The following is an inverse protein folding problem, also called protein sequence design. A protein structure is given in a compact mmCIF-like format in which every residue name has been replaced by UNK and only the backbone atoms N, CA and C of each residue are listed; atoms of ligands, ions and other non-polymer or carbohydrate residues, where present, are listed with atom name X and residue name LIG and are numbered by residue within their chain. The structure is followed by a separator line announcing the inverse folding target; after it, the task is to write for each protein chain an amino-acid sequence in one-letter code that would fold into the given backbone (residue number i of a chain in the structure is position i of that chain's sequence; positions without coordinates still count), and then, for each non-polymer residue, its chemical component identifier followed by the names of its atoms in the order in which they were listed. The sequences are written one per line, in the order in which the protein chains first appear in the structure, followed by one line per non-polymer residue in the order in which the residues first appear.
data_IF_436570316817
#
_entry.id   IF_436570316817
#
_cell.length_a   1.000
_cell.length_b   1.000
_cell.length_c   1.000
_cell.angle_alpha   90.00
_cell.angle_beta   90.00
_cell.angle_gamma   90.00
#
_symmetry.space_group_name_H-M   'P 1'
#
loop_
_entity.id
_entity.type
_entity.pdbx_description
1 polymer ?
#
# COMPACT_ATOMS: atom_id res chain seq x y z
N UNK A 1 8.20 21.62 -24.70
CA UNK A 1 6.55 22.85 -24.69
C UNK A 1 6.70 21.94 -22.77
N UNK A 2 5.71 23.69 -22.19
CA UNK A 2 5.64 22.64 -20.84
C UNK A 2 4.74 21.43 -21.00
N UNK A 3 4.44 20.42 -20.19
CA UNK A 3 3.14 19.56 -19.89
C UNK A 3 1.94 20.25 -19.92
N UNK A 4 0.74 19.72 -20.62
CA UNK A 4 -0.31 20.63 -20.43
C UNK A 4 -1.17 19.80 -20.25
N UNK A 5 -1.16 18.80 -18.37
CA UNK A 5 -2.67 17.76 -18.16
C UNK A 5 -3.46 18.73 -17.59
N UNK A 6 -4.72 18.40 -17.78
CA UNK A 6 -5.55 19.40 -16.56
C UNK A 6 -5.65 18.74 -15.12
N UNK A 7 -5.58 19.95 -14.50
CA UNK A 7 -4.85 19.83 -12.81
C UNK A 7 -3.32 19.87 -12.70
N UNK A 8 -2.73 19.59 -13.83
CA UNK A 8 -1.11 20.11 -13.26
C UNK A 8 -0.84 21.24 -13.27
N UNK A 9 0.05 21.56 -12.29
CA UNK A 9 0.34 23.52 -12.07
C UNK A 9 1.98 22.84 -11.72
N UNK A 10 2.69 23.15 -12.73
CA UNK A 10 4.25 23.11 -13.15
C UNK A 10 4.59 23.41 -12.32
N UNK A 11 4.69 24.66 -11.42
CA UNK A 11 5.12 25.29 -10.87
C UNK A 11 5.05 24.83 -9.15
N UNK A 12 3.64 24.38 -8.61
CA UNK A 12 3.08 23.84 -7.62
C UNK A 12 4.10 22.73 -7.31
N UNK A 13 3.65 21.70 -8.54
CA UNK A 13 4.64 20.38 -8.59
C UNK A 13 5.96 20.39 -8.76
N UNK A 14 7.05 21.35 -8.89
CA UNK A 14 8.34 21.58 -9.01
C UNK A 14 8.15 22.04 -7.45
N UNK A 15 7.99 22.60 -6.87
CA UNK A 15 7.94 23.02 -5.38
C UNK A 15 7.63 21.48 -4.35
N UNK A 16 7.05 21.02 -4.56
CA UNK A 16 6.43 19.72 -3.91
C UNK A 16 7.52 18.77 -3.89
N UNK A 17 7.97 18.33 -5.56
CA UNK A 17 9.20 17.55 -5.94
C UNK A 17 10.37 17.81 -4.94
N UNK A 18 10.51 19.94 -5.43
CA UNK A 18 12.12 19.97 -4.75
C UNK A 18 11.75 19.57 -3.03
N UNK A 19 10.45 19.91 -2.39
CA UNK A 19 10.38 20.16 -0.96
C UNK A 19 10.88 17.97 -0.22
N UNK A 20 10.09 17.18 -1.17
CA UNK A 20 10.36 16.38 -1.03
C UNK A 20 11.73 15.42 -1.50
N UNK A 21 12.68 16.15 -2.44
CA UNK A 21 13.78 15.84 -3.01
C UNK A 21 14.96 16.09 -1.66
N UNK A 22 14.77 17.28 -0.94
CA UNK A 22 15.10 17.73 0.23
C UNK A 22 15.18 16.93 1.86
N UNK A 23 13.73 16.69 1.56
CA UNK A 23 13.31 15.56 2.89
C UNK A 23 14.11 14.37 2.87
N UNK A 24 13.93 13.93 1.81
CA UNK A 24 15.11 12.52 1.52
C UNK A 24 16.25 13.01 1.88
N UNK A 25 16.57 13.59 1.56
CA UNK A 25 18.12 14.22 1.67
C UNK A 25 18.49 14.32 3.55
N UNK A 26 17.69 14.93 4.03
CA UNK A 26 17.85 15.02 5.72
C UNK A 26 17.35 13.38 5.92
N UNK A 27 16.50 12.74 5.48
CA UNK A 27 16.56 11.06 5.59
C UNK A 27 17.83 10.58 5.35
N UNK A 28 18.37 10.77 4.56
CA UNK A 28 19.80 9.85 4.20
C UNK A 28 20.61 10.20 5.00
N UNK A 29 20.82 11.53 5.68
CA UNK A 29 21.61 12.13 6.63
C UNK A 29 21.50 11.29 8.16
N UNK A 30 20.20 11.93 8.45
CA UNK A 30 19.77 11.66 9.80
C UNK A 30 18.87 10.58 10.11
N UNK A 31 18.51 9.74 9.67
CA UNK A 31 17.64 8.41 9.21
C UNK A 31 16.38 8.85 8.97
N UNK A 32 14.93 7.80 9.01
CA UNK A 32 13.90 7.79 9.24
C UNK A 32 12.88 8.85 10.15
N UNK A 33 13.24 8.68 11.34
CA UNK A 33 12.77 9.89 12.11
C UNK A 33 13.59 11.35 12.28
N UNK A 34 14.42 11.52 11.58
CA UNK A 34 14.89 13.30 11.24
C UNK A 34 13.58 14.36 11.33
N UNK A 35 14.48 14.99 12.31
CA UNK A 35 13.51 16.40 12.37
C UNK A 35 14.64 17.64 12.09
N UNK A 36 13.67 18.68 11.57
CA UNK A 36 15.01 19.94 10.88
C UNK A 36 14.84 20.68 12.43
N UNK A 37 16.74 20.77 12.57
CA UNK A 37 17.13 21.22 13.75
C UNK A 37 17.38 22.96 12.84
N UNK A 38 18.18 23.87 14.18
CA UNK A 38 18.19 25.24 13.46
C UNK A 38 19.51 25.17 12.62
N UNK A 39 20.50 24.19 12.61
CA UNK A 39 21.54 23.79 11.40
C UNK A 39 21.35 23.21 10.37
N UNK A 40 20.09 22.12 10.50
CA UNK A 40 19.78 22.37 9.22
C UNK A 40 18.73 23.24 8.01
N UNK A 41 17.98 24.08 8.98
CA UNK A 41 17.27 25.75 8.35
C UNK A 41 18.77 26.27 7.51
N UNK A 42 19.39 26.54 8.73
CA UNK A 42 20.52 27.25 7.80
C UNK A 42 21.47 26.94 6.93
N UNK A 43 21.51 25.19 6.87
CA UNK A 43 22.14 24.56 5.38
C UNK A 43 21.05 24.72 4.83
N UNK A 44 19.85 24.75 4.51
CA UNK A 44 18.95 24.49 3.53
C UNK A 44 19.08 26.15 2.90
N UNK A 45 19.00 27.39 3.43
CA UNK A 45 18.94 28.85 3.77
C UNK A 45 20.23 28.93 2.64
N UNK A 46 21.25 28.37 2.94
CA UNK A 46 22.25 28.58 2.47
C UNK A 46 22.64 27.61 0.90
N UNK A 47 21.44 26.74 0.87
CA UNK A 47 21.12 25.99 -0.45
C UNK A 47 20.47 26.65 -1.75
N UNK A 48 20.01 28.18 -0.74
CA UNK A 48 19.00 28.63 -1.93
C UNK A 48 17.29 28.68 -1.47
N UNK A 49 17.10 27.63 -0.63
CA UNK A 49 15.44 27.65 0.09
C UNK A 49 15.09 28.58 0.62
N UNK A 50 14.11 29.39 -0.24
CA UNK A 50 13.37 30.51 0.73
C UNK A 50 12.26 29.88 1.92
N UNK A 51 12.26 31.39 2.63
CA UNK A 51 10.89 30.84 3.52
C UNK A 51 10.12 30.16 3.25
N UNK A 52 9.19 30.84 2.01
CA UNK A 52 8.12 29.43 2.17
C UNK A 52 8.16 28.13 1.62
N UNK A 53 9.27 28.03 0.70
CA UNK A 53 9.73 26.54 0.13
C UNK A 53 10.15 25.91 1.48
N UNK A 54 10.75 26.55 2.67
CA UNK A 54 11.09 26.23 4.10
C UNK A 54 10.04 25.48 4.41
N UNK A 55 8.72 26.34 4.70
CA UNK A 55 7.74 25.96 5.66
C UNK A 55 6.63 24.49 4.56
N UNK A 56 7.31 24.96 3.21
CA UNK A 56 6.62 22.98 2.72
C UNK A 56 7.19 22.09 3.03
N UNK A 57 8.97 22.49 2.59
CA UNK A 57 10.05 21.51 3.10
C UNK A 57 9.62 20.98 4.76
N UNK A 58 9.44 21.43 5.74
CA UNK A 58 8.84 21.32 7.50
C UNK A 58 7.76 20.69 6.78
N UNK A 59 6.30 21.12 6.60
CA UNK A 59 5.17 20.14 6.35
C UNK A 59 5.70 18.83 5.52
N UNK A 60 6.19 18.72 4.68
CA UNK A 60 6.58 17.63 3.72
C UNK A 60 7.33 16.35 4.72
N UNK A 61 8.23 16.96 5.41
CA UNK A 61 9.12 16.47 6.70
C UNK A 61 8.38 15.68 7.61
N UNK A 62 7.09 16.23 7.84
CA UNK A 62 6.41 15.44 9.24
C UNK A 62 5.04 14.66 8.27
N UNK A 63 4.78 15.32 7.40
CA UNK A 63 4.13 14.23 5.97
C UNK A 63 4.65 13.11 6.00
N UNK A 64 5.75 13.17 5.50
CA UNK A 64 6.43 11.91 4.64
C UNK A 64 6.81 10.91 6.24
N UNK A 65 7.07 11.07 7.37
CA UNK A 65 7.05 10.91 8.42
C UNK A 65 6.06 10.04 9.14
N UNK A 66 5.02 11.00 9.42
CA UNK A 66 3.55 10.35 9.57
C UNK A 66 2.89 9.32 8.79
N UNK A 67 3.25 9.20 7.47
CA UNK A 67 2.72 8.47 6.26
C UNK A 67 3.82 6.99 6.12
N UNK A 68 4.82 7.15 6.46
CA UNK A 68 5.59 6.01 6.64
C UNK A 68 6.63 6.65 5.01
N UNK A 69 6.40 7.37 4.03
CA UNK A 69 6.65 7.51 2.66
C UNK A 69 8.14 7.53 2.68
N UNK A 70 8.93 7.75 3.93
CA UNK A 70 10.32 7.74 3.75
C UNK A 70 11.19 6.48 4.15
N UNK A 71 9.92 5.56 4.11
CA UNK A 71 10.71 4.21 4.20
C UNK A 71 10.59 3.81 3.07
N UNK A 72 12.07 3.03 2.37
CA UNK A 72 12.28 2.34 1.49
C UNK A 72 11.23 0.97 1.08
N UNK A 73 10.95 0.34 0.26
CA UNK A 73 10.68 -0.72 0.56
C UNK A 73 11.45 -1.50 0.45
N UNK A 74 11.09 -2.99 0.63
CA UNK A 74 12.48 -3.80 1.16
C UNK A 74 12.45 -4.58 0.01
N UNK A 75 11.35 -4.72 -1.05
CA UNK A 75 11.72 -5.18 -2.55
C UNK A 75 12.78 -4.71 -3.33
N UNK A 76 12.33 -2.94 -3.16
CA UNK A 76 13.38 -2.11 -3.82
C UNK A 76 14.90 -2.09 -3.44
N UNK A 77 15.09 -2.37 -2.11
CA UNK A 77 16.28 -2.12 -1.55
C UNK A 77 17.12 -3.80 -1.79
N UNK A 78 16.20 -4.67 -1.56
CA UNK A 78 16.82 -5.99 -1.97
C UNK A 78 17.42 -5.97 -3.37
N UNK A 79 16.45 -5.43 -4.23
CA UNK A 79 17.41 -5.54 -5.54
C UNK A 79 18.20 -4.36 -6.11
N UNK A 80 18.62 -3.50 -5.20
CA UNK A 80 19.68 -2.29 -5.56
C UNK A 80 20.91 -3.25 -4.82
N UNK A 81 20.31 -3.78 -3.68
CA UNK A 81 21.92 -4.80 -3.08
C UNK A 81 22.03 -5.66 -3.66
N UNK A 82 21.34 -6.86 -4.63
CA UNK A 82 21.50 -7.69 -5.42
C UNK A 82 22.61 -7.54 -6.58
N UNK A 83 21.87 -6.01 -7.16
CA UNK A 83 22.53 -5.51 -8.42
C UNK A 83 23.64 -5.19 -8.03
N UNK A 84 24.47 -4.81 -6.71
CA UNK A 84 25.84 -4.41 -6.45
C UNK A 84 26.48 -5.79 -6.19
N UNK A 85 25.66 -7.16 -6.31
CA UNK A 85 26.50 -8.58 -5.98
C UNK A 85 26.10 -8.58 -5.09
N UNK A 86 26.15 -7.90 -3.88
CA UNK A 86 26.02 -7.90 -1.93
C UNK A 86 25.21 -8.90 -1.79
N UNK A 87 25.15 -9.33 -0.39
CA UNK A 87 24.27 -10.54 -0.13
C UNK A 87 22.76 -9.86 1.21
N UNK A 88 22.05 -10.55 0.40
CA UNK A 88 21.17 -8.66 1.61
C UNK A 88 20.81 -9.67 2.85
N UNK A 89 21.16 -8.77 4.00
CA UNK A 89 21.76 -8.78 5.07
C UNK A 89 21.55 -7.55 5.81
N UNK A 90 20.88 -7.55 7.07
CA UNK A 90 20.40 -6.40 8.31
C UNK A 90 21.47 -5.29 8.04
N UNK A 91 23.57 -5.83 7.37
CA UNK A 91 24.15 -4.72 7.01
C UNK A 91 23.94 -4.07 6.20
N UNK A 92 23.88 -5.11 5.51
CA UNK A 92 24.04 -4.58 3.64
C UNK A 92 22.56 -3.51 3.52
N UNK A 93 21.21 -3.75 4.13
CA UNK A 93 20.10 -2.85 3.85
C UNK A 93 20.65 -2.03 4.91
N UNK A 94 21.14 -1.89 6.14
CA UNK A 94 21.33 -0.29 6.79
C UNK A 94 22.57 0.39 5.71
N UNK A 95 23.48 0.18 5.21
CA UNK A 95 24.17 -0.02 4.53
C UNK A 95 23.76 0.97 3.08
N UNK A 96 22.99 0.09 2.41
CA UNK A 96 22.30 0.77 1.26
C UNK A 96 21.30 2.01 1.28
N UNK A 97 20.33 1.74 2.83
CA UNK A 97 19.25 2.72 2.24
C UNK A 97 19.49 4.28 2.72
N UNK A 98 20.29 4.65 3.62
CA UNK A 98 20.89 6.36 3.30
C UNK A 98 21.42 6.56 1.53
N UNK A 99 22.08 5.75 1.46
CA UNK A 99 22.70 5.35 -0.54
C UNK A 99 21.42 5.89 -1.26
N UNK A 100 20.18 4.92 -1.13
CA UNK A 100 19.18 4.93 -2.10
C UNK A 100 18.06 6.21 -1.73
N UNK A 101 17.88 6.65 -0.38
CA UNK A 101 16.89 7.79 0.12
C UNK A 101 18.61 9.17 -0.74
N UNK A 102 19.35 9.35 -0.78
CA UNK A 102 20.37 10.14 -1.52
C UNK A 102 19.92 9.73 -3.13
N UNK A 103 20.00 9.16 -3.90
CA UNK A 103 19.39 9.23 -4.76
C UNK A 103 18.61 9.36 -5.33
N UNK A 104 16.89 9.15 -4.51
CA UNK A 104 15.72 9.64 -5.11
C UNK A 104 15.57 10.90 -4.71
N UNK A 105 16.24 11.86 -3.51
CA UNK A 105 16.66 13.25 -2.90
C UNK A 105 17.36 13.70 -4.43
N UNK A 106 18.52 13.80 -4.95
CA UNK A 106 19.13 14.08 -6.13
C UNK A 106 18.17 13.82 -7.50
N UNK A 107 17.54 12.82 -7.37
CA UNK A 107 16.32 12.60 -8.74
C UNK A 107 15.29 13.54 -9.04
N UNK A 108 14.59 13.73 -7.19
CA UNK A 108 13.38 14.80 -7.21
C UNK A 108 14.31 16.04 -7.31
N UNK A 109 15.36 16.76 -7.15
CA UNK A 109 15.91 18.12 -6.84
C UNK A 109 16.37 18.25 -8.59
N UNK A 110 16.63 17.31 -9.57
CA UNK A 110 16.90 17.56 -10.91
C UNK A 110 15.44 17.63 -11.54
N UNK A 111 14.49 18.03 -10.99
CA UNK A 111 13.17 18.17 -11.44
C UNK A 111 13.36 19.71 -12.44
N UNK A 112 13.59 20.85 -12.14
CA UNK A 112 13.98 21.74 -12.74
C UNK A 112 14.66 21.01 -14.17
N UNK A 113 15.18 20.22 -14.30
CA UNK A 113 15.61 20.04 -15.54
C UNK A 113 15.15 19.18 -16.35
N UNK A 114 14.27 18.59 -15.69
CA UNK A 114 13.35 17.55 -16.61
C UNK A 114 11.87 17.98 -17.17
N UNK A 115 11.69 19.42 -16.24
CA UNK A 115 10.68 19.98 -16.70
C UNK A 115 10.89 21.39 -18.08
N UNK A 116 11.84 21.92 -17.14
CA UNK A 116 12.47 22.95 -18.58
C UNK A 116 13.27 22.87 -19.50
N UNK A 117 13.93 21.48 -19.89
CA UNK A 117 14.16 20.88 -20.99
C UNK A 117 13.05 19.82 -21.64
N UNK A 118 12.97 19.92 -22.89
CA UNK A 118 12.36 19.03 -23.39
C UNK A 118 13.18 17.84 -23.68
N UNK A 119 13.45 16.86 -23.44
CA UNK A 119 14.67 16.07 -23.85
C UNK A 119 14.62 15.64 -24.94
N UNK A 120 13.67 15.79 -25.61
CA UNK A 120 13.01 15.64 -27.17
C UNK A 120 12.28 16.41 -27.65
N UNK A 121 12.54 17.83 -28.19
CA UNK A 121 12.03 18.69 -28.93
C UNK A 121 11.45 18.15 -30.06
N UNK A 122 10.27 17.64 -29.72
CA UNK A 122 9.56 17.15 -30.65
C UNK A 122 9.07 17.97 -31.61
N UNK A 123 9.05 19.60 -31.68
CA UNK A 123 9.26 20.74 -32.56
C UNK A 123 10.67 20.29 -33.49
N UNK A 124 11.75 20.14 -33.23
CA UNK A 124 12.66 20.11 -33.85
C UNK A 124 12.42 18.47 -34.54
N UNK A 125 12.36 17.67 -33.81
CA UNK A 125 12.00 16.46 -34.50
C UNK A 125 10.56 16.35 -35.60
N UNK A 126 9.92 17.31 -35.81
CA UNK A 126 8.84 17.62 -36.62
C UNK A 126 8.85 18.58 -37.81
N UNK A 127 10.14 19.38 -37.39
CA UNK A 127 10.58 20.13 -38.51
C UNK A 127 11.09 19.99 -39.64
N UNK A 128 11.85 18.63 -39.95
CA UNK A 128 11.69 18.08 -41.45
C UNK A 128 10.45 17.27 -41.69
N UNK A 129 10.09 16.86 -41.12
CA UNK A 129 8.61 16.36 -41.90
C UNK A 129 7.40 17.85 -42.26
N UNK A 130 7.74 18.37 -41.60
CA UNK A 130 6.60 20.00 -42.19
C UNK A 130 7.04 20.82 -43.19
N UNK A 131 8.59 20.81 -43.25
CA UNK A 131 9.42 20.98 -44.40
C UNK A 131 8.84 20.42 -45.66
N UNK A 132 8.85 19.01 -44.99
CA UNK A 132 8.89 17.95 -46.66
C UNK A 132 7.57 18.15 -47.00
N UNK A 133 6.60 18.64 -46.11
CA UNK A 133 4.94 18.54 -46.33
C UNK A 133 4.98 20.06 -46.94
N UNK A 134 5.59 20.98 -46.80
CA UNK A 134 5.42 22.52 -47.38
C UNK A 134 6.15 22.65 -48.66
N UNK A 135 6.98 21.51 -48.97
CA UNK A 135 7.84 21.73 -50.12
C UNK A 135 7.16 20.75 -50.78
N UNK A 136 5.74 19.45 -50.30
CA UNK A 136 5.02 18.57 -51.05
C UNK A 136 4.02 19.25 -51.97
N UNK A 137 3.56 20.06 -51.06
CA UNK A 137 2.13 21.25 -51.19
C UNK A 137 2.46 22.01 -52.15
N UNK A 138 4.01 22.84 -52.35
CA UNK A 138 4.07 23.55 -53.66
C UNK A 138 4.65 22.97 -54.53
N UNK A 139 4.47 22.03 -54.70
CA UNK A 139 5.12 20.77 -55.96
C UNK A 139 3.97 20.40 -56.16
N UNK A 140 2.75 20.65 -55.67
CA UNK A 140 1.20 20.29 -56.28
C UNK A 140 0.59 20.92 -57.06
N UNK A 141 1.62 22.02 -57.47
CA UNK A 141 0.89 23.20 -58.34
C UNK A 141 1.42 23.35 -59.75
N UNK A 142 2.56 22.39 -59.83
CA UNK A 142 2.94 22.11 -61.36
C UNK A 142 2.76 20.65 -62.12
N UNK A 143 1.47 20.09 -62.50
CA UNK A 143 1.84 18.92 -63.18
C UNK A 143 -0.04 19.01 -64.38
N UNK A 144 1.00 18.87 -65.53
CA UNK A 144 -0.03 19.11 -66.80
C UNK A 144 -0.97 17.69 -67.07
N UNK A 145 -2.19 18.06 -67.32
CA UNK A 145 -3.24 16.95 -67.26
C UNK A 145 -2.63 16.36 -68.92
N UNK A 146 -2.85 14.77 -68.82
CA UNK A 146 -2.75 14.34 -70.04
C UNK A 146 -2.87 12.53 -69.92
N UNK A 147 -3.90 11.96 -70.49
CA UNK A 147 -4.09 10.70 -70.63
C UNK A 147 -4.42 9.53 -69.91
N UNK A 148 -5.67 9.12 -70.88
CA UNK A 148 -6.57 8.46 -70.03
C UNK A 148 -5.89 6.67 -70.32
N UNK A 149 -6.87 5.72 -69.69
CA UNK A 149 -7.28 4.10 -69.83
C UNK A 149 -5.83 3.06 -69.27
N UNK A 150 -6.18 2.33 -68.56
CA UNK A 150 -7.74 1.18 -68.40
C UNK A 150 -7.66 0.01 -67.91
N UNK A 151 -8.39 -0.37 -67.07
CA UNK A 151 -8.69 -1.70 -66.78
C UNK A 151 -7.59 -2.78 -65.87
N UNK A 152 -8.04 -3.13 -65.02
CA UNK A 152 -9.28 -4.05 -64.53
C UNK A 152 -9.49 -4.57 -62.95
N UNK A 153 -10.34 -5.43 -62.54
CA UNK A 153 -11.21 -5.69 -61.65
C UNK A 153 -10.50 -5.93 -60.27
N UNK A 154 -11.23 -6.59 -59.16
CA UNK A 154 -10.96 -6.48 -57.67
C UNK A 154 -11.69 -8.07 -57.38
N UNK A 155 -10.67 -8.41 -56.51
CA UNK A 155 -10.35 -9.22 -55.54
C UNK A 155 -11.15 -9.56 -54.26
N UNK A 156 -12.43 -10.25 -53.70
CA UNK A 156 -13.11 -10.29 -52.52
C UNK A 156 -12.22 -10.75 -51.27
N UNK A 157 -12.09 -9.97 -50.15
CA UNK A 157 -11.91 -10.64 -48.83
C UNK A 157 -12.73 -11.22 -48.11
N UNK A 158 -12.70 -12.29 -48.13
CA UNK A 158 -14.27 -12.68 -47.37
C UNK A 158 -14.51 -13.28 -45.71
N UNK A 159 -14.97 -12.61 -44.69
CA UNK A 159 -15.61 -12.83 -43.51
C UNK A 159 -15.89 -14.64 -43.44
N UNK A 160 -15.44 -15.38 -42.45
CA UNK A 160 -16.62 -16.37 -41.70
C UNK A 160 -16.94 -15.38 -39.92
N UNK A 161 -18.60 -16.19 -40.13
CA UNK A 161 -19.21 -16.04 -39.05
C UNK A 161 -18.78 -17.08 -37.68
N UNK A 162 -19.71 -16.59 -36.81
CA UNK A 162 -19.40 -17.67 -35.95
C UNK A 162 -20.32 -19.06 -35.53
N UNK A 163 -19.81 -19.99 -34.54
CA UNK A 163 -20.36 -21.75 -34.53
C UNK A 163 -20.51 -21.57 -33.20
N UNK A 164 -21.51 -21.68 -32.36
CA UNK A 164 -21.90 -21.95 -31.19
C UNK A 164 -21.89 -23.51 -31.10
N UNK A 165 -21.36 -24.20 -30.47
CA UNK A 165 -21.65 -25.35 -29.72
C UNK A 165 -22.34 -25.98 -28.27
N UNK A 166 -23.07 -25.56 -27.69
CA UNK A 166 -23.77 -26.28 -26.57
C UNK A 166 -23.68 -28.29 -26.22
N UNK A 167 -23.54 -28.55 -25.17
CA UNK A 167 -23.91 -29.76 -24.32
C UNK A 167 -23.12 -30.00 -22.95
N UNK A 168 -24.56 -29.68 -22.01
CA UNK A 168 -24.90 -30.19 -21.02
C UNK A 168 -24.03 -31.04 -19.78
N UNK A 169 -24.66 -31.27 -18.52
CA UNK A 169 -23.80 -31.80 -17.23
C UNK A 169 -24.04 -32.49 -17.08
N UNK A 170 -23.48 -32.80 -15.68
CA UNK A 170 -23.29 -34.00 -14.39
C UNK A 170 -24.31 -33.25 -13.27
N UNK A 171 -25.17 -34.01 -12.93
CA UNK A 171 -25.94 -33.58 -11.58
C UNK A 171 -25.22 -34.68 -10.62
N UNK A 172 -25.37 -34.73 -9.33
CA UNK A 172 -25.76 -35.17 -8.06
C UNK A 172 -24.74 -34.50 -6.60
N UNK A 173 -25.97 -34.70 -6.21
CA UNK A 173 -27.19 -34.52 -5.14
C UNK A 173 -27.64 -33.60 -4.44
N UNK A 174 -28.49 -33.01 -4.44
CA UNK A 174 -29.71 -31.90 -3.00
C UNK A 174 -29.86 -33.17 -1.89
N UNK A 175 -29.30 -32.65 -0.60
CA UNK A 175 -30.57 -33.05 0.49
C UNK A 175 -31.03 -31.22 0.91
N UNK A 176 -32.11 -31.91 0.95
CA UNK A 176 -33.63 -30.68 0.92
C UNK A 176 -33.32 -30.05 2.75
N UNK A 177 -33.61 -28.91 2.64
CA UNK A 177 -34.47 -28.02 3.44
C UNK A 177 -35.23 -27.06 3.14
N UNK A 178 -36.27 -26.62 2.64
CA UNK A 178 -37.08 -25.59 2.15
C UNK A 178 -37.02 -24.38 3.11
N UNK A 179 -37.59 -23.28 2.67
CA UNK A 179 -37.98 -21.76 3.52
C UNK A 179 -36.81 -21.29 3.88
N UNK A 180 -36.22 -20.47 3.68
CA UNK A 180 -36.55 -19.22 3.95
C UNK A 180 -36.48 -18.28 3.06
N UNK A 181 -37.66 -17.32 2.77
CA UNK A 181 -37.36 -15.75 2.19
C UNK A 181 -36.00 -15.72 1.11
N UNK A 182 -37.02 -15.06 -0.24
CA UNK A 182 -36.19 -14.30 -1.30
C UNK A 182 -35.67 -13.44 -0.99
N UNK A 183 -34.35 -13.68 -0.63
CA UNK A 183 -33.03 -12.98 -0.72
C UNK A 183 -32.52 -12.15 -1.85
N UNK A 184 -33.12 -11.39 -2.99
CA UNK A 184 -32.55 -10.64 -3.96
C UNK A 184 -30.85 -11.21 -3.90
N UNK A 185 -30.33 -11.23 -4.98
CA UNK A 185 -28.65 -11.77 -4.99
C UNK A 185 -27.98 -10.55 -5.11
N UNK A 186 -27.75 -10.04 -4.10
CA UNK A 186 -27.02 -8.77 -3.99
C UNK A 186 -25.64 -8.55 -4.68
N UNK A 187 -25.89 -8.19 -6.02
CA UNK A 187 -24.41 -7.52 -6.56
C UNK A 187 -23.82 -6.63 -5.47
N UNK A 188 -22.51 -7.57 -5.43
CA UNK A 188 -21.15 -6.24 -5.05
C UNK A 188 -21.08 -5.37 -5.59
N UNK A 189 -21.39 -4.07 -5.75
CA UNK A 189 -20.59 -2.78 -5.76
C UNK A 189 -18.93 -2.97 -6.01
N UNK A 190 -18.85 -2.62 -7.24
CA UNK A 190 -17.39 -1.97 -7.49
C UNK A 190 -16.94 -1.26 -6.83
N UNK A 191 -17.57 -0.25 -5.90
CA UNK A 191 -17.64 0.81 -5.27
C UNK A 191 -17.36 0.24 -3.38
N UNK A 192 -17.29 -0.67 -3.36
CA UNK A 192 -17.29 -1.29 -1.77
C UNK A 192 -16.15 -1.90 -1.39
N UNK A 193 -16.23 -1.43 0.17
CA UNK A 193 -14.98 -1.64 0.98
C UNK A 193 -14.18 -2.57 0.26
N UNK A 194 -14.96 -3.95 0.48
CA UNK A 194 -13.92 -4.83 0.09
C UNK A 194 -13.58 -4.81 -1.39
N UNK A 195 -14.62 -4.64 -2.43
CA UNK A 195 -14.28 -4.70 -3.67
C UNK A 195 -13.11 -4.18 -3.88
N UNK A 196 -12.67 -2.51 -3.52
CA UNK A 196 -11.40 -1.88 -3.63
C UNK A 196 -10.49 -2.38 -2.50
N UNK A 197 -11.00 -3.31 -1.35
CA UNK A 197 -10.02 -3.43 -0.37
C UNK A 197 -9.05 -4.74 -0.72
N UNK A 198 -9.85 -5.53 -1.64
CA UNK A 198 -8.96 -7.11 -2.83
C UNK A 198 -8.23 -5.97 -3.80
N UNK A 199 -8.70 -5.29 -4.70
CA UNK A 199 -7.59 -4.67 -5.64
C UNK A 199 -7.11 -3.84 -4.63
N UNK A 200 -6.96 -3.48 -4.03
CA UNK A 200 -5.28 -2.99 -2.85
C UNK A 200 -4.95 -3.47 -2.57
N UNK A 201 -5.01 -5.28 -2.33
CA UNK A 201 -4.36 -5.72 -1.76
C UNK A 201 -3.73 -6.75 -2.82
N UNK A 202 -4.30 -6.59 -4.29
CA UNK A 202 -3.69 -7.29 -5.02
C UNK A 202 -2.13 -6.58 -5.59
N UNK A 203 -2.86 -5.72 -5.27
CA UNK A 203 -1.95 -4.36 -6.14
C UNK A 203 -0.19 -4.17 -5.54
N UNK A 204 -0.93 -4.06 -3.76
CA UNK A 204 0.82 -3.94 -3.10
C UNK A 204 0.89 -5.32 -2.91
N UNK A 205 0.45 -6.88 -3.11
CA UNK A 205 1.23 -8.02 -3.11
C UNK A 205 2.07 -8.11 -4.77
N UNK A 206 1.31 -7.37 -5.83
CA UNK A 206 2.05 -7.41 -7.28
C UNK A 206 3.24 -6.55 -6.75
N UNK A 207 2.98 -5.25 -6.34
CA UNK A 207 4.25 -4.79 -5.85
C UNK A 207 4.88 -5.00 -5.06
N UNK A 208 5.04 -6.14 -4.38
CA UNK A 208 6.04 -6.91 -3.52
C UNK A 208 6.20 -5.72 -2.57
N UNK A 209 5.18 -5.06 -2.35
CA UNK A 209 5.00 -3.83 -1.22
C UNK A 209 4.64 -4.57 0.11
N UNK A 210 3.62 -5.76 0.42
CA UNK A 210 3.59 -6.26 0.96
C UNK A 210 3.60 -7.96 1.26
N UNK A 211 3.77 -8.46 1.99
CA UNK A 211 3.72 -10.24 2.12
C UNK A 211 2.08 -10.67 2.67
N UNK A 212 2.48 -11.77 2.19
CA UNK A 212 1.04 -12.89 2.74
C UNK A 212 0.33 -12.39 4.30
N UNK A 213 1.48 -12.14 5.02
CA UNK A 213 0.62 -12.00 6.35
C UNK A 213 0.10 -10.14 6.11
N UNK A 214 1.11 -9.79 5.91
CA UNK A 214 0.25 -8.07 5.79
C UNK A 214 -0.97 -8.20 5.19
N UNK A 215 -0.88 -8.99 4.07
CA UNK A 215 -2.35 -9.22 2.98
C UNK A 215 -3.56 -9.31 3.86
N UNK A 216 -3.15 -10.33 4.48
CA UNK A 216 -4.53 -11.43 5.36
C UNK A 216 -4.61 -10.56 6.17
N UNK A 217 -3.74 -9.60 6.91
CA UNK A 217 -4.07 -8.50 8.18
C UNK A 217 -5.25 -7.45 7.41
N UNK A 218 -4.56 -6.73 6.50
CA UNK A 218 -5.40 -5.99 5.68
C UNK A 218 -7.31 -6.64 5.55
N UNK A 219 -6.90 -8.09 4.67
CA UNK A 219 -8.28 -8.29 4.26
C UNK A 219 -9.14 -8.73 5.46
N UNK A 220 -8.51 -9.40 6.54
CA UNK A 220 -9.56 -9.00 7.96
C UNK A 220 -10.05 -7.48 8.34
N UNK A 221 -9.76 -6.87 8.16
CA UNK A 221 -9.55 -5.38 8.81
C UNK A 221 -10.52 -4.69 7.63
N UNK A 222 -10.56 -5.04 6.08
CA UNK A 222 -11.45 -4.49 5.32
C UNK A 222 -13.13 -5.18 5.49
N UNK A 223 -12.63 -7.16 6.00
CA UNK A 223 -13.79 -7.54 6.10
C UNK A 223 -14.67 -7.29 7.24
N UNK A 224 -14.29 -7.07 8.27
CA UNK A 224 -14.69 -6.39 9.13
C UNK A 224 -15.13 -4.90 8.92
N UNK A 225 -14.85 -4.13 8.49
CA UNK A 225 -15.22 -2.59 7.98
C UNK A 225 -16.32 -2.37 7.78
N UNK A 226 -15.99 -3.58 6.38
CA UNK A 226 -17.42 -4.03 5.24
C UNK A 226 -18.47 -4.19 5.87
N UNK A 227 -18.61 -5.60 6.54
CA UNK A 227 -19.46 -6.27 7.48
C UNK A 227 -19.99 -4.97 8.58
N UNK A 228 -19.68 -4.25 9.42
CA UNK A 228 -19.98 -2.99 10.26
C UNK A 228 -20.62 -1.79 9.04
N UNK A 229 -20.18 -1.42 8.39
CA UNK A 229 -21.05 -0.46 7.40
C UNK A 229 -22.31 -1.12 6.76
N UNK A 230 -22.38 -2.57 5.92
CA UNK A 230 -23.77 -2.93 6.29
C UNK A 230 -24.25 -3.19 6.94
N UNK A 231 -24.14 -3.61 8.40
CA UNK A 231 -24.99 -4.55 9.66
C UNK A 231 -25.25 -2.99 10.12
N UNK A 232 -24.66 -1.99 10.28
CA UNK A 232 -24.96 -0.75 11.32
C UNK A 232 -25.19 0.45 10.91
N UNK A 233 -24.65 0.96 9.50
CA UNK A 233 -24.73 1.98 9.11
C UNK A 233 -25.72 1.95 7.64
N UNK A 234 -26.16 0.76 7.33
CA UNK A 234 -26.88 0.47 6.22
C UNK A 234 -26.22 1.01 4.42
N UNK A 235 -25.07 1.47 4.58
CA UNK A 235 -24.36 1.73 3.79
C UNK A 235 -23.52 0.42 2.99
N UNK A 236 -23.19 0.66 1.57
CA UNK A 236 -22.51 -0.67 0.61
C UNK A 236 -21.55 -0.23 -0.08
N UNK A 237 -21.36 1.19 -0.62
CA UNK A 237 -20.86 2.10 -1.43
C UNK A 237 -19.87 3.04 -0.22
N UNK A 238 -18.70 3.03 -1.26
CA UNK A 238 -17.33 3.75 -0.10
C UNK A 238 -17.47 5.04 -0.40
N UNK A 239 -18.16 6.01 -1.61
CA UNK A 239 -19.03 7.19 -1.64
C UNK A 239 -19.70 7.33 -0.49
N UNK A 240 -20.72 6.62 -0.03
CA UNK A 240 -21.66 7.21 1.37
C UNK A 240 -21.23 7.25 2.01
N UNK A 241 -19.43 6.85 2.47
CA UNK A 241 -18.97 7.07 3.39
C UNK A 241 -18.66 8.42 4.26
N UNK A 242 -19.34 8.65 5.46
CA UNK A 242 -18.84 9.86 6.26
C UNK A 242 -18.75 9.67 7.74
N UNK A 243 -17.71 11.06 8.33
CA UNK A 243 -17.18 11.13 9.40
C UNK A 243 -17.91 10.40 10.47
N UNK A 244 -19.23 10.42 10.70
CA UNK A 244 -19.79 9.74 12.15
C UNK A 244 -19.55 7.99 11.62
N UNK A 245 -19.67 7.36 10.57
CA UNK A 245 -19.67 6.52 10.39
C UNK A 245 -17.97 5.52 10.89
N UNK A 246 -16.76 6.24 10.59
CA UNK A 246 -15.94 5.98 11.20
C UNK A 246 -15.60 6.61 12.65
N UNK A 247 -16.09 7.20 13.78
CA UNK A 247 -16.53 7.50 14.37
C UNK A 247 -17.27 6.24 15.31
N UNK A 248 -18.75 5.88 14.80
CA UNK A 248 -19.27 4.82 15.39
C UNK A 248 -18.61 3.46 15.40
N UNK A 249 -17.57 3.12 14.15
CA UNK A 249 -15.87 2.01 13.97
C UNK A 249 -15.28 2.21 14.81
N UNK A 250 -14.79 2.97 15.11
CA UNK A 250 -13.82 3.33 15.78
C UNK A 250 -14.59 3.02 17.81
N UNK A 251 -15.84 3.30 17.72
CA UNK A 251 -16.48 3.17 19.07
C UNK A 251 -16.64 1.95 19.27
N UNK A 252 -17.15 1.26 18.43
CA UNK A 252 -16.90 -0.34 18.03
C UNK A 252 -15.71 -1.11 18.85
N UNK A 253 -14.37 -0.39 17.64
CA UNK A 253 -13.08 -1.18 18.48
C UNK A 253 -12.72 -1.01 19.27
N UNK A 254 -13.35 -0.20 20.35
CA UNK A 254 -13.06 -0.10 22.06
C UNK A 254 -13.94 -0.79 22.65
N UNK A 255 -15.00 -1.47 21.89
CA UNK A 255 -15.48 -2.47 22.62
C UNK A 255 -15.57 -3.64 22.53
N UNK A 256 -15.07 -3.78 21.43
CA UNK A 256 -14.55 -5.22 20.60
C UNK A 256 -13.40 -6.08 21.64
N UNK A 257 -13.62 -7.08 21.96
CA UNK A 257 -13.05 -8.31 22.72
C UNK A 257 -11.56 -8.39 21.75
N UNK A 258 -10.43 -8.25 22.95
CA UNK A 258 -9.27 -8.02 22.33
C UNK A 258 -8.81 -9.79 21.52
N UNK A 259 -9.29 -10.69 21.62
CA UNK A 259 -9.06 -11.97 21.04
C UNK A 259 -9.64 -11.76 19.26
N UNK A 260 -9.90 -11.03 19.22
CA UNK A 260 -10.94 -11.04 17.82
C UNK A 260 -9.84 -11.26 17.30
N UNK A 261 -10.30 -12.11 16.12
CA UNK A 261 -9.72 -12.67 14.90
C UNK A 261 -8.61 -13.49 15.13
N UNK A 262 -8.42 -14.29 16.40
CA UNK A 262 -7.92 -15.08 16.51
C UNK A 262 -8.45 -16.90 16.20
N UNK A 263 -9.66 -16.41 16.62
CA UNK A 263 -10.88 -17.64 15.75
C UNK A 263 -11.39 -17.57 14.53
N UNK A 264 -11.27 -18.27 13.81
CA UNK A 264 -12.16 -18.30 12.44
C UNK A 264 -13.78 -17.98 12.28
N UNK A 265 -13.74 -18.66 13.57
CA UNK A 265 -15.87 -18.24 14.51
C UNK A 265 -15.56 -17.07 13.95
N UNK A 266 -14.84 -16.27 14.43
CA UNK A 266 -15.07 -14.44 14.52
C UNK A 266 -15.32 -13.93 13.22
N UNK A 267 -14.23 -14.37 12.13
CA UNK A 267 -14.87 -14.18 10.84
C UNK A 267 -15.90 -13.94 10.05
N UNK A 268 -16.91 -15.20 10.63
CA UNK A 268 -18.13 -15.16 10.04
C UNK A 268 -19.43 -14.64 11.41
N UNK A 269 -19.29 -14.12 12.08
CA UNK A 269 -19.96 -13.30 13.34
C UNK A 269 -20.49 -11.74 12.93
N UNK A 270 -21.91 -11.81 12.98
CA UNK A 270 -22.41 -10.55 12.53
C UNK A 270 -21.78 -9.37 13.85
N UNK A 271 -22.17 -8.20 13.66
CA UNK A 271 -21.91 -7.12 14.25
C UNK A 271 -22.16 -7.33 15.50
N UNK A 272 -23.99 -7.73 15.61
CA UNK A 272 -24.48 -7.70 16.90
C UNK A 272 -23.82 -8.82 17.88
N UNK A 273 -23.54 -10.44 17.26
CA UNK A 273 -22.89 -11.35 17.97
C UNK A 273 -21.11 -10.87 18.57
N UNK A 274 -20.61 -10.15 17.86
CA UNK A 274 -19.80 -9.66 18.47
C UNK A 274 -19.62 -9.00 19.54
N UNK A 275 -20.82 -7.49 19.35
CA UNK A 275 -20.85 -6.98 20.48
C UNK A 275 -21.21 -7.63 21.87
N UNK A 276 -22.13 -8.72 21.39
CA UNK A 276 -22.51 -9.60 22.55
C UNK A 276 -22.05 -10.44 23.22
N UNK A 277 -20.44 -10.56 22.31
CA UNK A 277 -19.34 -12.01 22.82
C UNK A 277 -18.25 -11.06 23.52
N UNK A 278 -18.29 -9.92 23.45
CA UNK A 278 -17.70 -8.60 23.86
C UNK A 278 -18.08 -8.20 25.41
N UNK A 279 -19.39 -8.21 25.33
CA UNK A 279 -20.26 -7.62 26.42
C UNK A 279 -20.09 -8.79 27.84
N UNK A 280 -20.15 -10.35 27.04
CA UNK A 280 -20.26 -11.54 28.06
C UNK A 280 -18.55 -11.73 28.51
N UNK A 281 -17.56 -10.75 28.07
CA UNK A 281 -16.27 -11.07 28.36
C UNK A 281 -16.13 -9.80 30.03
N UNK A 282 -15.07 -10.28 30.73
CA UNK A 282 -15.06 -9.46 31.60
C UNK A 282 -13.86 -7.67 30.90
N UNK A 283 -14.30 -6.78 31.47
CA UNK A 283 -13.74 -5.71 31.13
C UNK A 283 -12.83 -5.65 30.90
N UNK A 284 -11.69 -5.90 31.50
CA UNK A 284 -9.76 -5.92 30.86
C UNK A 284 -9.67 -6.51 29.56
N UNK A 285 -11.02 -7.78 29.59
CA UNK A 285 -10.58 -8.19 27.59
C UNK A 285 -11.35 -7.48 26.78
N UNK A 286 -12.12 -6.26 27.28
CA UNK A 286 -12.80 -5.37 26.12
C UNK A 286 -11.96 -4.39 25.62
N UNK A 287 -12.18 -3.97 24.75
CA UNK A 287 -11.58 -2.79 23.95
C UNK A 287 -10.34 -3.30 23.05
N UNK A 288 -9.79 -3.39 21.87
CA UNK A 288 -8.73 -3.60 20.78
C UNK A 288 -7.48 -2.46 21.68
N UNK A 289 -6.65 -3.13 21.79
CA UNK A 289 -5.34 -2.41 22.04
C UNK A 289 -5.25 -1.04 21.20
N UNK A 290 -4.45 0.09 21.94
CA UNK A 290 -4.02 1.05 20.65
C UNK A 290 -3.04 0.79 19.75
N UNK A 291 -2.16 0.12 19.74
CA UNK A 291 -1.75 -0.32 18.52
C UNK A 291 -1.94 -1.18 17.41
N UNK A 292 -3.48 -2.07 18.35
CA UNK A 292 -4.22 -2.99 17.26
C UNK A 292 -5.14 -2.00 16.25
N UNK A 293 -5.98 -1.08 16.63
CA UNK A 293 -7.11 0.24 16.77
C UNK A 293 -5.89 0.91 15.52
N UNK A 294 -4.85 1.49 15.80
CA UNK A 294 -4.04 2.33 14.53
C UNK A 294 -3.76 1.24 13.64
N UNK A 295 -3.46 0.00 13.95
CA UNK A 295 -3.70 -1.08 12.56
C UNK A 295 -4.56 -0.89 11.33
N UNK A 296 -5.58 -0.77 12.27
CA UNK A 296 -6.70 -0.99 11.62
C UNK A 296 -7.02 0.10 11.28
N UNK A 297 -6.86 1.78 11.61
CA UNK A 297 -6.87 2.96 10.89
C UNK A 297 -6.03 2.87 9.68
N UNK A 298 -4.43 2.50 9.87
CA UNK A 298 -4.00 2.72 8.67
C UNK A 298 -4.21 1.97 7.33
N UNK A 299 -4.52 0.64 7.40
CA UNK A 299 -5.11 0.15 6.64
C UNK A 299 -6.41 0.51 5.60
N UNK A 300 -7.33 1.02 6.46
CA UNK A 300 -8.43 2.02 6.30
C UNK A 300 -8.08 3.11 5.18
N UNK A 301 -7.15 3.88 5.88
CA UNK A 301 -6.53 5.33 5.34
C UNK A 301 -6.16 4.92 3.95
N UNK A 302 -5.26 3.53 3.81
CA UNK A 302 -4.77 3.24 2.56
C UNK A 302 -5.67 3.06 1.73
N UNK A 303 -6.97 1.89 2.08
CA UNK A 303 -8.33 2.02 1.22
C UNK A 303 -8.74 2.83 0.77
N UNK A 304 -9.08 4.36 1.58
CA UNK A 304 -9.73 5.48 1.01
C UNK A 304 -9.10 5.82 0.02
N UNK A 305 -7.63 6.14 0.49
CA UNK A 305 -6.59 6.56 -0.60
C UNK A 305 -6.95 5.64 -1.95
N UNK A 306 -6.83 4.06 -2.14
CA UNK A 306 -6.87 3.38 -3.30
C UNK A 306 -8.26 4.25 -3.96
N UNK A 307 -9.42 4.10 -3.06
CA UNK A 307 -10.63 4.80 -3.48
C UNK A 307 -10.52 5.82 -4.58
N UNK A 308 -10.05 6.57 -4.05
CA UNK A 308 -9.77 8.50 -4.63
C UNK A 308 -8.94 7.62 -5.63
N UNK A 309 -7.94 6.94 -5.72
CA UNK A 309 -6.76 6.68 -7.15
C UNK A 309 -8.03 6.00 -8.21
N UNK A 310 -9.07 5.48 -7.64
CA UNK A 310 -10.28 4.41 -8.61
C UNK A 310 -10.92 5.41 -8.81
N UNK A 311 -10.94 6.92 -9.10
CA UNK A 311 -12.56 7.34 -9.22
C UNK A 311 -13.32 7.43 -8.15
N UNK A 312 -13.61 6.81 -7.66
CA UNK A 312 -14.56 6.96 -6.32
C UNK A 312 -14.73 8.17 -5.75
N UNK A 313 -15.62 8.99 -5.84
CA UNK A 313 -16.59 10.18 -5.12
C UNK A 313 -15.81 9.76 -3.40
N UNK A 314 -15.25 10.47 -2.50
CA UNK A 314 -15.45 10.35 -1.42
C UNK A 314 -15.16 11.65 -0.74
N UNK A 315 -15.55 11.92 0.51
CA UNK A 315 -15.72 12.63 1.29
C UNK A 315 -14.02 13.31 1.69
N UNK A 316 -13.86 14.03 0.83
CA UNK A 316 -12.22 15.21 1.65
C UNK A 316 -12.16 15.67 3.24
N UNK A 317 -13.10 15.57 3.57
CA UNK A 317 -13.14 16.03 4.96
C UNK A 317 -13.30 14.81 6.26
N UNK A 318 -13.37 13.06 5.66
CA UNK A 318 -12.84 12.00 6.05
C UNK A 318 -11.07 12.34 6.60
N UNK A 319 -11.51 12.19 8.00
CA UNK A 319 -10.06 12.33 8.93
C UNK A 319 -9.57 11.16 9.68
N UNK A 320 -8.87 10.71 10.23
CA UNK A 320 -8.82 9.22 10.69
C UNK A 320 -7.75 9.51 11.86
N UNK A 321 -7.19 11.24 11.69
CA UNK A 321 -5.98 11.36 12.82
C UNK A 321 -6.19 11.12 14.14
N UNK A 322 -7.43 11.84 14.37
CA UNK A 322 -7.65 12.53 16.00
C UNK A 322 -8.30 10.83 16.25
N UNK A 323 -8.24 9.75 15.76
CA UNK A 323 -8.89 8.59 16.38
C UNK A 323 -7.50 7.63 16.80
N UNK A 324 -6.75 8.02 16.51
CA UNK A 324 -5.14 7.36 16.83
C UNK A 324 -5.08 7.36 18.23
N UNK A 325 -4.68 6.44 18.49
CA UNK A 325 -4.31 6.32 20.12
C UNK A 325 -2.88 6.82 19.97
N UNK A 326 -2.62 7.47 20.89
CA UNK A 326 -1.01 8.14 21.35
C UNK A 326 -0.27 7.08 22.09
N UNK A 327 0.83 7.04 21.66
CA UNK A 327 1.80 6.20 21.98
C UNK A 327 2.66 6.78 23.13
N UNK A 328 2.22 6.17 24.40
CA UNK A 328 2.62 6.73 25.67
C UNK A 328 4.46 6.34 25.54
N UNK A 329 5.06 5.26 24.85
CA UNK A 329 6.17 5.09 25.40
C UNK A 329 6.94 5.02 23.88
N UNK A 330 8.01 5.24 23.61
CA UNK A 330 9.14 5.14 22.46
C UNK A 330 9.32 3.49 22.57
N UNK A 331 9.17 3.37 21.14
CA UNK A 331 9.15 1.77 20.55
C UNK A 331 10.30 1.22 21.05
N UNK A 332 11.13 1.78 21.08
CA UNK A 332 12.58 0.98 21.73
C UNK A 332 12.70 0.78 23.28
N UNK A 333 11.92 1.13 24.17
CA UNK A 333 11.00 1.01 25.20
C UNK A 333 9.68 -0.41 25.62
N UNK A 334 9.37 -0.61 24.22
CA UNK A 334 8.25 -1.58 24.60
C UNK A 334 8.98 -3.28 24.71
N UNK A 335 10.27 -3.06 24.53
CA UNK A 335 10.96 -4.40 25.43
C UNK A 335 11.36 -4.12 26.12
N UNK A 336 11.46 -4.95 27.25
CA UNK A 336 12.12 -5.04 28.86
C UNK A 336 13.65 -5.66 28.30
N UNK A 337 14.61 -4.95 28.54
CA UNK A 337 16.34 -5.63 28.28
C UNK A 337 16.34 -6.50 29.22
N UNK A 338 16.31 -7.87 28.67
CA UNK A 338 16.59 -9.24 29.93
C UNK A 338 17.82 -8.73 30.72
N UNK A 339 17.07 -8.81 32.23
CA UNK A 339 17.92 -8.94 33.42
C UNK A 339 19.08 -10.02 33.47
N UNK A 340 20.24 -9.34 33.79
CA UNK A 340 21.82 -10.51 34.20
C UNK A 340 20.27 -12.33 34.70
N UNK A 341 20.18 -11.76 35.93
CA UNK A 341 19.19 -13.55 35.97
C UNK A 341 18.38 -14.19 35.37
N UNK A 342 17.80 -13.43 34.49
CA UNK A 342 17.39 -13.67 33.12
C UNK A 342 17.94 -14.13 31.89
N UNK A 343 19.41 -13.71 31.80
CA UNK A 343 20.05 -14.50 30.83
C UNK A 343 21.00 -15.85 31.24
N UNK A 344 21.37 -15.66 32.54
CA UNK A 344 21.97 -16.86 33.14
C UNK A 344 20.75 -17.38 33.24
N UNK A 345 19.54 -17.46 33.06
CA UNK A 345 18.77 -18.93 33.45
C UNK A 345 18.65 -19.14 32.34
N UNK A 346 18.31 -18.61 30.92
CA UNK A 346 18.02 -18.76 29.34
C UNK A 346 19.40 -19.73 29.25
N UNK A 347 20.84 -19.54 29.85
CA UNK A 347 21.67 -20.14 29.62
C UNK A 347 21.70 -21.90 30.23
N UNK A 348 20.59 -21.73 30.93
CA UNK A 348 20.73 -23.07 31.91
C UNK A 348 19.50 -23.95 31.09
N UNK A 349 18.92 -23.59 30.15
CA UNK A 349 17.85 -24.29 29.69
C UNK A 349 18.62 -25.89 28.84
N UNK A 350 18.15 -26.79 28.70
CA UNK A 350 18.24 -27.98 28.10
C UNK A 350 19.33 -27.89 26.81
N UNK A 351 18.69 -27.06 26.34
CA UNK A 351 19.65 -26.86 24.92
C UNK A 351 20.90 -26.30 24.86
N UNK A 352 21.35 -25.42 26.04
CA UNK A 352 22.35 -25.41 26.27
C UNK A 352 23.33 -25.83 27.81
N UNK A 353 23.07 -26.55 28.38
CA UNK A 353 23.62 -27.34 29.19
C UNK A 353 23.49 -28.64 28.85
N UNK A 354 23.22 -29.19 27.61
CA UNK A 354 22.53 -30.44 27.44
C UNK A 354 21.43 -31.11 28.12
N UNK A 355 21.14 -31.87 27.95
CA UNK A 355 20.21 -33.01 28.05
C UNK A 355 21.43 -34.00 29.20
N UNK A 356 20.99 -34.66 30.21
CA UNK A 356 22.12 -35.56 30.93
C UNK A 356 22.52 -36.83 30.11
N UNK A 357 21.69 -36.97 29.50
CA UNK A 357 21.63 -38.48 28.55
C UNK A 357 21.94 -38.99 26.72
N UNK A 358 22.56 -36.95 26.70
CA UNK A 358 23.03 -37.04 25.33
C UNK A 358 24.59 -37.79 24.83
N UNK A 359 25.06 -37.87 25.91
CA UNK A 359 26.07 -38.17 26.08
C UNK A 359 26.26 -39.76 26.12
N UNK A 360 25.00 -40.70 26.24
CA UNK A 360 25.03 -42.32 26.58
C UNK A 360 23.90 -42.56 25.00
N UNK A 361 25.00 -42.24 23.63
CA UNK A 361 23.87 -42.69 22.30
C UNK A 361 24.55 -44.33 22.25
N UNK A 362 25.37 -44.90 23.26
CA UNK A 362 25.89 -46.14 23.05
C UNK A 362 24.85 -47.17 24.63
N UNK A 363 24.14 -46.18 25.56
CA UNK A 363 24.04 -47.04 26.63
C UNK A 363 22.45 -47.36 26.54
N UNK A 364 22.26 -48.67 26.57
CA UNK A 364 21.27 -49.85 26.34
C UNK A 364 20.03 -48.75 26.99
N UNK A 365 18.99 -48.70 25.85
CA UNK A 365 17.45 -49.16 25.43
C UNK A 365 16.53 -49.21 27.09
N UNK A 366 16.47 -48.29 27.73
CA UNK A 366 15.72 -48.40 29.25
C UNK A 366 14.11 -47.79 29.22
N UNK A 367 13.19 -48.09 28.78
CA UNK A 367 11.98 -47.35 29.10
C UNK A 367 12.21 -46.48 29.99
N UNK A 368 11.98 -45.48 30.16
CA UNK A 368 11.38 -44.64 30.89
C UNK A 368 10.38 -43.42 30.35
N UNK A 369 8.96 -43.79 30.95
CA UNK A 369 7.57 -43.46 30.93
C UNK A 369 8.04 -41.73 31.12
N UNK A 370 7.46 -40.96 29.98
CA UNK A 370 7.83 -39.34 30.30
C UNK A 370 6.41 -39.02 31.77
N UNK A 371 6.80 -38.83 32.16
CA UNK A 371 5.95 -37.91 33.53
C UNK A 371 5.88 -37.09 32.85
N UNK A 372 4.26 -36.58 33.12
CA UNK A 372 3.82 -35.10 33.12
C UNK A 372 4.21 -34.46 34.60
N UNK A 373 4.84 -33.45 34.91
CA UNK A 373 4.57 -32.45 35.85
C UNK A 373 4.17 -31.10 35.32
#
# INVERSE_FOLDING_TARGET
MARVEQGFDPEADTADETAMGWAYRLFARKGLNATLDETDRHSFRQAGIDPEAMTLLEATVERMKSNGEATPSKARLAEVIQVSGAELTAGTVAQATPVYLRALGEALLRTEERYRFDALDFGALTEPTRTRREMSDAEITHRPETGRQGLAEPVPVTTPQAMTASSQPRTSAAVDNSDVAEATPWTASADSVKAVGEKLINQKLGDGLWDDKTARQARMIFDLFDRFLREEALITALSDLCQTHLDAFDAFLRTLFKSYGKSPKDRQRSVAALRLESARRPETERGLSGATRNRHLTFLGQLLRRGKSAGIVIDTQLDLTEFRARKAKRGRDDRPVPTHAQIESFFHMPVFTGCREWNDIHGTVRNSVCGRA
#
